data_IF_793574114475
#
_entry.id   IF_793574114475
#
_cell.length_a   1.000
_cell.length_b   1.000
_cell.length_c   1.000
_cell.angle_alpha   90.00
_cell.angle_beta   90.00
_cell.angle_gamma   90.00
#
_symmetry.space_group_name_H-M   'P 1'
#
loop_
_entity.id
_entity.type
_entity.pdbx_description
1 polymer ?
#
# COMPACT_ATOMS: atom_id res chain seq x y z
N UNK A 1 9.37 10.68 5.95
CA UNK A 1 7.93 11.59 5.39
C UNK A 1 8.46 13.21 5.39
N UNK A 2 9.49 13.48 5.81
CA UNK A 2 9.76 14.86 5.58
C UNK A 2 10.37 14.90 4.92
N UNK A 3 11.24 14.45 3.47
CA UNK A 3 12.08 14.98 2.66
C UNK A 3 11.01 15.65 1.52
N UNK A 4 9.75 15.35 1.56
CA UNK A 4 8.68 15.39 0.13
C UNK A 4 8.13 16.92 0.60
N UNK A 5 7.80 17.78 2.18
CA UNK A 5 7.79 19.21 2.09
C UNK A 5 8.65 19.75 1.78
N UNK A 6 10.34 19.44 2.11
CA UNK A 6 11.60 20.20 1.52
C UNK A 6 11.87 20.24 0.37
N UNK A 7 11.61 19.30 -0.63
CA UNK A 7 11.61 19.28 -2.09
C UNK A 7 10.32 19.68 -2.88
N UNK A 8 9.31 20.29 -2.05
CA UNK A 8 8.55 20.90 -2.96
C UNK A 8 8.37 22.60 -2.85
N UNK A 9 9.28 23.08 -1.24
CA UNK A 9 9.85 24.40 -1.36
C UNK A 9 10.85 24.39 -1.98
N UNK A 10 11.52 23.59 -2.24
CA UNK A 10 12.39 23.86 -3.43
C UNK A 10 12.41 23.99 -4.80
N UNK A 11 11.41 23.09 -4.91
CA UNK A 11 10.71 23.30 -6.61
C UNK A 11 9.92 24.19 -6.86
N UNK A 12 8.78 24.71 -5.43
CA UNK A 12 8.15 25.94 -6.14
C UNK A 12 9.31 27.41 -6.29
N UNK A 13 10.70 27.18 -5.58
CA UNK A 13 11.64 28.04 -5.55
C UNK A 13 12.17 27.95 -6.51
N UNK A 14 12.15 27.30 -7.40
CA UNK A 14 12.84 26.63 -8.75
C UNK A 14 12.19 26.72 -9.32
N UNK A 15 10.43 26.70 -9.95
CA UNK A 15 10.02 27.18 -10.84
C UNK A 15 9.24 28.53 -10.51
N UNK A 16 9.66 29.29 -9.63
CA UNK A 16 9.29 30.73 -9.52
C UNK A 16 10.46 31.50 -10.11
N UNK A 17 11.91 31.24 -10.15
CA UNK A 17 13.07 31.75 -10.53
C UNK A 17 12.68 31.66 -12.23
N UNK A 18 12.35 30.44 -12.66
CA UNK A 18 11.92 30.47 -14.33
C UNK A 18 10.89 31.24 -14.81
N UNK A 19 9.82 31.94 -14.18
CA UNK A 19 8.91 32.28 -14.74
C UNK A 19 9.34 34.24 -14.80
N UNK A 20 9.42 35.13 -15.68
CA UNK A 20 9.88 36.06 -16.10
C UNK A 20 8.77 37.17 -16.07
N UNK A 21 7.78 36.82 -15.59
CA UNK A 21 6.22 37.39 -15.51
C UNK A 21 6.33 38.30 -14.02
N UNK A 22 5.12 38.98 -14.04
CA UNK A 22 5.41 40.18 -12.82
C UNK A 22 4.56 38.85 -12.34
N UNK A 23 4.94 39.25 -10.45
CA UNK A 23 4.58 38.52 -9.52
C UNK A 23 3.53 38.23 -9.10
N UNK A 24 2.05 37.95 -9.80
CA UNK A 24 0.91 37.23 -9.55
C UNK A 24 0.81 36.36 -7.63
N UNK A 25 -0.07 37.00 -7.20
CA UNK A 25 0.62 35.98 -6.10
C UNK A 25 0.13 34.89 -6.00
N UNK A 26 0.53 33.70 -5.77
CA UNK A 26 0.20 32.83 -6.29
C UNK A 26 -0.65 31.90 -5.62
N UNK A 27 -1.51 32.18 -4.41
CA UNK A 27 -2.61 32.01 -3.66
C UNK A 27 -3.65 30.62 -4.16
N UNK A 28 -3.52 30.70 -5.71
CA UNK A 28 -4.68 29.41 -6.43
C UNK A 28 -3.72 27.90 -6.30
N UNK A 29 -2.47 28.26 -6.51
CA UNK A 29 -1.51 27.04 -5.87
C UNK A 29 -1.24 26.73 -4.64
N UNK A 30 -1.21 27.65 -3.85
CA UNK A 30 -1.23 27.15 -2.13
C UNK A 30 -3.08 26.15 -2.20
N UNK A 31 -3.43 26.57 -2.46
CA UNK A 31 -4.90 26.57 -2.54
C UNK A 31 -4.76 25.26 -2.77
N UNK A 32 -4.64 24.97 -4.12
CA UNK A 32 -4.80 23.62 -4.47
C UNK A 32 -3.90 22.58 -4.20
N UNK A 33 -2.97 23.19 -3.51
CA UNK A 33 -1.69 22.18 -2.97
C UNK A 33 -2.39 21.60 -1.77
N UNK A 34 -2.95 23.07 -1.14
CA UNK A 34 -3.46 22.36 0.71
C UNK A 34 -4.34 21.60 0.56
N UNK A 35 -6.02 21.85 -0.99
CA UNK A 35 -6.89 21.20 -0.64
C UNK A 35 -6.59 19.82 -1.50
N UNK A 36 -5.56 19.23 -2.47
CA UNK A 36 -4.76 17.78 -2.88
C UNK A 36 -4.73 17.31 -1.59
N UNK A 37 -3.44 17.77 -0.92
CA UNK A 37 -3.21 17.76 0.81
C UNK A 37 -4.17 17.28 1.47
N UNK A 38 -5.08 17.70 1.53
CA UNK A 38 -6.31 17.51 2.41
C UNK A 38 -7.33 16.44 1.96
N UNK A 39 -7.68 16.21 0.92
CA UNK A 39 -8.41 14.95 -0.25
C UNK A 39 -7.65 13.74 0.31
N UNK A 40 -6.00 14.21 -0.16
CA UNK A 40 -4.93 13.07 0.18
C UNK A 40 -4.43 12.60 1.85
N UNK A 41 -5.61 13.81 2.72
CA UNK A 41 -5.21 13.64 4.08
C UNK A 41 -3.84 14.06 4.81
N UNK A 42 -3.64 15.61 4.39
CA UNK A 42 -2.65 15.90 4.94
C UNK A 42 -2.44 17.19 5.62
N UNK A 43 -3.92 17.44 6.14
CA UNK A 43 -3.57 18.59 7.45
C UNK A 43 -3.35 18.01 8.72
N UNK A 44 -1.62 18.12 8.89
CA UNK A 44 -1.43 18.17 10.37
C UNK A 44 -1.63 16.90 11.31
N UNK A 45 -2.24 16.21 11.07
CA UNK A 45 -2.14 15.01 12.28
C UNK A 45 -2.96 14.00 11.95
N UNK A 46 -4.28 14.19 11.13
CA UNK A 46 -4.74 12.77 10.28
C UNK A 46 -4.12 12.01 9.96
N UNK A 47 -4.15 10.46 9.45
CA UNK A 47 -4.43 9.75 8.29
C UNK A 47 -4.99 10.11 7.34
N UNK A 48 -4.99 10.17 5.85
CA UNK A 48 -5.96 10.36 5.18
C UNK A 48 -7.37 9.98 4.97
N UNK A 49 -8.43 11.04 5.07
CA UNK A 49 -9.69 10.97 5.20
C UNK A 49 -9.78 9.69 4.13
N UNK A 50 -9.20 9.48 2.68
CA UNK A 50 -9.64 8.49 1.91
C UNK A 50 -8.66 6.64 2.39
N UNK A 51 -7.49 7.43 3.49
CA UNK A 51 -6.91 6.10 4.17
C UNK A 51 -7.71 5.62 5.10
N UNK A 52 -8.26 6.19 6.61
CA UNK A 52 -9.43 5.91 7.09
C UNK A 52 -10.63 5.39 6.78
N UNK A 53 -11.25 6.04 5.39
CA UNK A 53 -12.52 5.31 4.70
C UNK A 53 -11.83 3.95 4.39
N UNK A 54 -10.99 3.47 3.43
CA UNK A 54 -10.18 2.37 3.22
C UNK A 54 -9.92 1.77 4.47
N UNK A 55 -9.73 1.73 5.30
CA UNK A 55 -9.09 1.12 6.74
C UNK A 55 -10.50 0.51 7.14
N UNK A 56 -11.64 1.16 7.34
CA UNK A 56 -13.01 1.19 7.83
C UNK A 56 -13.53 0.02 7.10
N UNK A 57 -13.50 0.53 5.61
CA UNK A 57 -14.17 -0.66 4.59
C UNK A 57 -13.42 -1.78 4.77
N UNK A 58 -12.14 -1.74 5.16
CA UNK A 58 -11.13 -2.93 5.50
C UNK A 58 -11.94 -3.98 6.15
N UNK A 59 -11.68 -3.48 7.34
CA UNK A 59 -12.47 -3.68 8.86
C UNK A 59 -13.03 -4.87 8.50
N UNK A 60 -14.74 -4.22 8.01
CA UNK A 60 -15.57 -5.29 7.55
C UNK A 60 -15.23 -6.41 6.81
N UNK A 61 -14.65 -6.27 5.72
CA UNK A 61 -14.28 -7.17 5.05
C UNK A 61 -13.58 -8.55 5.38
N UNK A 62 -12.02 -7.86 6.17
CA UNK A 62 -12.10 -9.16 7.28
C UNK A 62 -12.48 -9.25 7.87
N UNK A 63 -13.55 -9.27 8.47
CA UNK A 63 -14.43 -9.65 9.59
C UNK A 63 -15.17 -11.09 8.86
N UNK A 64 -15.59 -10.18 8.06
CA UNK A 64 -16.55 -11.47 7.11
C UNK A 64 -16.05 -12.36 6.50
N UNK A 65 -14.71 -12.53 5.90
CA UNK A 65 -13.83 -13.65 5.29
C UNK A 65 -12.86 -13.86 6.32
N UNK A 66 -12.49 -13.71 7.71
CA UNK A 66 -12.44 -14.37 8.43
C UNK A 66 -13.30 -15.40 9.32
N UNK A 67 -14.67 -14.53 9.44
CA UNK A 67 -15.68 -15.68 10.02
C UNK A 67 -16.40 -16.95 8.73
N UNK A 68 -16.17 -16.38 7.67
CA UNK A 68 -16.60 -17.71 6.56
C UNK A 68 -15.65 -18.56 6.44
N UNK A 69 -14.30 -18.28 6.62
CA UNK A 69 -13.04 -19.21 6.77
C UNK A 69 -13.26 -19.89 8.22
N UNK A 70 -13.27 -19.73 8.85
CA UNK A 70 -13.43 -20.26 10.23
C UNK A 70 -14.85 -21.01 10.48
N UNK A 71 -15.90 -20.64 10.13
CA UNK A 71 -16.63 -21.79 10.07
C UNK A 71 -17.15 -23.07 9.27
N UNK A 72 -16.12 -22.86 8.05
CA UNK A 72 -15.98 -23.83 6.40
C UNK A 72 -15.16 -24.79 7.35
N UNK A 73 -14.03 -24.22 8.11
CA UNK A 73 -12.98 -25.06 8.35
C UNK A 73 -13.03 -26.12 9.68
N UNK A 74 -14.12 -25.23 10.53
CA UNK A 74 -15.12 -25.80 11.46
C UNK A 74 -15.86 -26.54 11.19
N UNK A 75 -16.44 -26.82 10.35
CA UNK A 75 -17.52 -28.00 9.48
C UNK A 75 -16.25 -28.94 9.32
N UNK A 76 -15.43 -28.47 8.55
CA UNK A 76 -14.32 -29.60 7.99
C UNK A 76 -13.48 -30.35 9.07
N UNK A 77 -13.51 -29.55 10.21
CA UNK A 77 -12.80 -30.24 11.11
C UNK A 77 -13.71 -31.44 11.76
N UNK A 78 -15.03 -30.94 12.37
CA UNK A 78 -16.06 -31.57 12.59
C UNK A 78 -17.00 -32.91 11.89
N UNK A 79 -16.24 -32.90 10.52
CA UNK A 79 -16.71 -33.76 9.45
C UNK A 79 -15.20 -34.85 9.45
N UNK A 80 -14.19 -34.68 10.30
CA UNK A 80 -13.02 -35.68 10.49
C UNK A 80 -13.22 -36.46 11.58
N UNK A 81 -12.93 -37.52 11.49
CA UNK A 81 -13.48 -38.86 12.25
C UNK A 81 -12.73 -38.50 13.63
N UNK A 82 -13.84 -39.39 14.72
CA UNK A 82 -13.53 -39.24 16.16
C UNK A 82 -12.46 -39.77 16.34
N UNK A 83 -11.17 -40.64 15.74
CA UNK A 83 -10.27 -40.87 15.89
C UNK A 83 -9.13 -40.14 16.15
N UNK A 84 -9.45 -38.93 15.45
CA UNK A 84 -8.54 -37.65 15.03
C UNK A 84 -8.15 -36.80 16.20
N UNK A 85 -9.79 -36.26 16.68
CA UNK A 85 -9.99 -36.05 17.89
C UNK A 85 -9.15 -36.51 19.19
N UNK A 86 -9.21 -37.73 19.55
CA UNK A 86 -8.59 -38.22 20.58
C UNK A 86 -7.11 -38.43 20.72
N UNK A 87 -6.39 -38.10 19.63
CA UNK A 87 -4.68 -38.26 19.51
C UNK A 87 -4.31 -37.18 19.60
N UNK A 88 -4.80 -35.83 19.32
CA UNK A 88 -4.25 -34.54 19.60
C UNK A 88 -5.31 -33.63 20.39
N UNK A 89 -4.75 -32.57 21.32
CA UNK A 89 -5.58 -31.60 21.91
C UNK A 89 -6.66 -30.56 20.93
N UNK A 90 -8.05 -31.22 20.70
CA UNK A 90 -8.49 -29.99 19.77
C UNK A 90 -8.28 -28.34 20.01
N UNK A 91 -8.04 -28.18 21.39
CA UNK A 91 -7.97 -26.66 21.59
C UNK A 91 -6.23 -25.94 21.26
N UNK A 92 -5.63 -26.75 20.65
CA UNK A 92 -4.38 -26.60 20.35
C UNK A 92 -4.23 -26.49 18.33
N UNK A 93 -4.83 -26.98 17.87
CA UNK A 93 -5.90 -27.53 16.33
C UNK A 93 -6.47 -26.09 16.05
N UNK A 94 -7.37 -25.75 17.11
CA UNK A 94 -8.27 -24.53 16.85
C UNK A 94 -7.78 -23.48 16.43
N UNK A 95 -6.79 -23.50 17.73
CA UNK A 95 -5.79 -22.40 18.02
C UNK A 95 -4.54 -22.07 16.96
N UNK A 96 -4.25 -23.12 16.25
CA UNK A 96 -3.70 -22.96 15.10
C UNK A 96 -4.02 -22.43 14.06
N UNK A 97 -5.70 -22.81 13.83
CA UNK A 97 -6.36 -22.19 13.24
C UNK A 97 -6.80 -20.72 12.72
N UNK A 98 -7.21 -20.20 14.02
CA UNK A 98 -7.48 -18.98 14.24
C UNK A 98 -6.20 -18.31 13.67
N UNK A 99 -4.90 -18.57 14.55
CA UNK A 99 -3.48 -17.46 14.11
C UNK A 99 -3.17 -18.08 12.13
N UNK A 100 -3.56 -18.77 11.91
CA UNK A 100 -3.86 -19.42 10.54
C UNK A 100 -4.64 -18.10 9.49
N UNK A 101 -5.86 -18.21 10.24
CA UNK A 101 -7.30 -17.49 9.59
C UNK A 101 -6.68 -15.44 9.73
N UNK A 102 -6.00 -15.31 11.17
CA UNK A 102 -5.52 -13.67 10.81
C UNK A 102 -4.18 -13.79 10.10
N UNK A 103 -3.28 -14.94 9.73
CA UNK A 103 -2.03 -14.91 8.85
C UNK A 103 -2.90 -14.31 7.49
N UNK A 104 -4.00 -15.19 7.45
CA UNK A 104 -4.25 -15.15 5.58
C UNK A 104 -4.67 -13.79 5.46
N UNK A 105 -5.05 -12.92 6.46
CA UNK A 105 -6.07 -11.71 6.59
C UNK A 105 -4.95 -10.81 6.60
N UNK A 106 -3.69 -10.71 6.88
CA UNK A 106 -2.90 -10.07 6.77
C UNK A 106 -1.84 -10.30 5.79
N UNK A 107 -1.69 -11.20 4.92
CA UNK A 107 -1.43 -11.55 4.01
C UNK A 107 -2.15 -10.66 2.62
N UNK A 108 -3.63 -10.83 2.98
CA UNK A 108 -4.78 -10.48 1.50
C UNK A 108 -4.30 -9.06 1.75
N UNK A 109 -4.11 -8.20 3.09
CA UNK A 109 -4.29 -7.06 3.29
C UNK A 109 -3.11 -6.38 2.76
N UNK A 110 -1.59 -7.18 2.58
CA UNK A 110 -0.71 -6.79 2.40
C UNK A 110 -0.67 -6.51 0.79
N UNK A 111 -1.14 -7.90 0.17
CA UNK A 111 -1.44 -7.99 -1.08
C UNK A 111 -2.44 -7.14 -2.09
N UNK A 112 -3.11 -6.52 -1.35
CA UNK A 112 -4.15 -5.42 -1.68
C UNK A 112 -3.65 -4.40 -1.52
N UNK A 113 -3.30 -4.10 -0.98
CA UNK A 113 -2.67 -2.59 -0.41
C UNK A 113 -1.17 -2.22 -0.57
N UNK A 114 -0.62 -3.50 -0.68
CA UNK A 114 1.18 -3.21 -0.90
C UNK A 114 1.31 -3.26 -2.50
N UNK A 115 1.16 -4.75 -2.82
CA UNK A 115 1.11 -5.09 -4.04
C UNK A 115 0.77 -4.77 -5.29
N UNK A 116 -0.62 -4.98 -5.05
CA UNK A 116 -1.73 -4.23 -6.25
C UNK A 116 -1.09 -2.77 -6.83
N UNK A 117 -1.42 -1.69 -5.99
CA UNK A 117 -0.97 -0.33 -6.31
C UNK A 117 0.66 -0.24 -6.73
N UNK A 118 1.50 -1.17 -6.69
CA UNK A 118 3.04 -1.20 -6.46
C UNK A 118 2.53 -1.80 -7.84
N UNK A 119 2.37 -2.22 -8.31
CA UNK A 119 1.74 -3.18 -10.09
C UNK A 119 1.55 -1.93 -11.13
N UNK A 120 0.04 -1.20 -10.28
CA UNK A 120 -0.17 -0.32 -11.15
C UNK A 120 1.08 1.25 -11.27
N UNK A 121 0.98 1.35 -10.98
CA UNK A 121 1.84 2.43 -10.34
C UNK A 121 3.23 1.85 -11.27
N UNK A 122 4.00 1.04 -11.44
CA UNK A 122 4.96 0.56 -12.13
C UNK A 122 4.53 0.53 -13.89
N UNK A 123 3.27 -0.23 -14.11
CA UNK A 123 2.47 -0.36 -15.35
C UNK A 123 2.54 1.05 -16.13
N UNK A 124 1.45 1.98 -15.03
CA UNK A 124 1.52 3.69 -15.44
C UNK A 124 2.60 4.30 -16.25
N UNK A 125 4.00 4.05 -15.15
CA UNK A 125 5.05 4.14 -15.32
C UNK A 125 5.77 3.89 -16.82
N UNK A 126 5.49 2.43 -16.77
CA UNK A 126 6.10 2.20 -18.20
C UNK A 126 5.25 2.48 -19.64
N UNK A 127 4.21 2.95 -19.47
CA UNK A 127 3.30 3.07 -20.69
C UNK A 127 3.39 4.72 -20.42
N UNK A 128 3.91 5.40 -19.78
CA UNK A 128 3.86 7.01 -20.04
C UNK A 128 5.41 6.82 -20.63
N UNK A 129 6.29 6.62 -20.00
CA UNK A 129 7.66 7.05 -20.27
C UNK A 129 7.72 6.28 -21.93
N UNK A 130 7.67 5.07 -22.21
CA UNK A 130 7.45 4.36 -23.45
C UNK A 130 6.68 5.41 -24.40
N UNK A 131 5.34 6.12 -24.36
CA UNK A 131 4.80 7.07 -25.10
C UNK A 131 5.45 8.42 -25.28
N UNK A 132 6.20 8.83 -24.29
CA UNK A 132 6.82 10.36 -24.19
C UNK A 132 8.41 10.90 -24.21
N UNK A 133 9.26 9.67 -24.20
CA UNK A 133 10.47 9.58 -24.72
C UNK A 133 10.89 8.61 -25.80
N UNK A 134 12.05 8.92 -26.76
CA UNK A 134 12.67 7.86 -27.14
C UNK A 134 13.72 6.81 -26.10
N UNK A 135 13.60 5.31 -26.63
CA UNK A 135 13.94 4.55 -25.90
C UNK A 135 14.84 4.40 -25.18
N UNK A 136 15.71 5.36 -24.52
CA UNK A 136 16.94 5.93 -23.47
C UNK A 136 16.37 5.86 -22.40
N UNK A 137 14.78 6.96 -22.07
CA UNK A 137 14.43 7.10 -20.68
C UNK A 137 14.08 5.88 -20.71
N UNK A 138 13.18 4.87 -21.09
CA UNK A 138 12.51 4.33 -20.78
C UNK A 138 13.62 2.96 -19.76
N UNK A 139 15.04 2.51 -20.31
CA UNK A 139 15.69 2.24 -19.99
C UNK A 139 16.29 2.90 -18.61
N UNK A 140 16.53 4.01 -18.06
CA UNK A 140 17.25 4.51 -17.25
C UNK A 140 15.69 4.18 -16.01
N UNK A 141 14.54 4.43 -16.07
CA UNK A 141 13.60 4.00 -15.11
C UNK A 141 13.17 2.82 -15.04
N UNK A 142 13.52 1.97 -16.10
CA UNK A 142 13.72 0.65 -15.55
C UNK A 142 14.75 -0.21 -15.28
N UNK A 143 15.74 0.55 -14.87
CA UNK A 143 17.27 -0.02 -14.13
C UNK A 143 16.73 0.33 -12.93
N UNK A 144 16.08 2.02 -12.44
CA UNK A 144 16.18 1.90 -11.17
C UNK A 144 14.78 1.61 -10.55
N UNK A 145 13.71 1.15 -11.42
CA UNK A 145 12.89 0.39 -10.45
C UNK A 145 13.53 -1.21 -10.08
N UNK A 146 14.48 -1.93 -11.00
CA UNK A 146 14.81 -2.80 -10.99
C UNK A 146 16.01 -2.83 -9.50
N UNK A 147 16.76 -1.85 -9.77
CA UNK A 147 17.56 -1.74 -8.47
C UNK A 147 16.52 -1.71 -6.76
N UNK A 148 15.39 -0.60 -6.67
CA UNK A 148 14.27 -0.62 -5.97
C UNK A 148 13.91 -2.07 -5.57
N UNK A 149 13.57 -3.25 -6.69
CA UNK A 149 12.90 -4.40 -6.08
C UNK A 149 13.94 -4.86 -5.79
N UNK A 150 15.41 -5.04 -5.77
CA UNK A 150 16.04 -5.82 -5.54
C UNK A 150 16.61 -5.19 -4.30
N UNK A 151 16.78 -3.75 -4.17
CA UNK A 151 17.06 -3.70 -2.41
C UNK A 151 16.25 -3.46 -1.57
N UNK A 152 14.65 -3.75 -1.70
CA UNK A 152 13.58 -3.98 -1.48
C UNK A 152 13.98 -5.79 -0.68
N UNK A 153 13.83 -6.65 -1.95
CA UNK A 153 14.07 -7.77 -1.66
C UNK A 153 15.49 -8.38 -0.46
N UNK A 154 16.41 -7.58 -0.71
CA UNK A 154 17.10 -7.54 0.52
C UNK A 154 17.43 -7.06 1.23
N UNK A 155 16.22 -5.98 1.90
CA UNK A 155 15.76 -5.79 3.02
C UNK A 155 15.05 -6.63 3.22
N UNK A 156 14.41 -7.73 2.54
CA UNK A 156 13.48 -8.13 3.45
C UNK A 156 14.09 -9.26 3.68
N UNK A 157 15.51 -9.96 2.99
CA UNK A 157 16.39 -11.36 3.70
C UNK A 157 17.12 -10.75 4.99
N UNK A 158 17.36 -9.55 4.74
CA UNK A 158 18.34 -8.54 6.42
C UNK A 158 17.22 -8.64 7.05
N UNK A 159 16.19 -8.47 7.23
CA UNK A 159 15.71 -8.45 9.12
C UNK A 159 14.96 -9.82 9.26
N UNK A 160 15.83 -10.83 10.20
CA UNK A 160 15.49 -11.87 11.01
C UNK A 160 14.09 -11.60 11.72
#
# INVERSE_FOLDING_TARGET
MSYTSSLFCSWLYEVNSLAETPPKFCWDLILTYVAFKFLQGGGTGGMGLLNNLRSFLWIRITQYTTREVEVELFRHLHSLSLRWHLSRKTGEVLRVMDRGTDSINNLLNYILFSIVPTIVDILIAVIYFVSSFNGWFGLIVFTTMLLYIGNNLIYLYAMP
#
